data_IF_074580500137
#
_entry.id   IF_074580500137
#
_cell.length_a   1.000
_cell.length_b   1.000
_cell.length_c   1.000
_cell.angle_alpha   90.00
_cell.angle_beta   90.00
_cell.angle_gamma   90.00
#
_symmetry.space_group_name_H-M   'P 1'
#
loop_
_entity.id
_entity.type
_entity.pdbx_description
1 polymer ?
#
# COMPACT_ATOMS: atom_id res chain seq x y z
N UNK A 1 28.00 11.02 -38.80
CA UNK A 1 28.06 12.11 -37.89
C UNK A 1 26.46 12.23 -37.10
N UNK A 2 26.59 13.17 -38.19
CA UNK A 2 24.60 13.95 -37.98
C UNK A 2 23.58 12.34 -37.68
N UNK A 3 23.57 11.61 -38.64
CA UNK A 3 22.59 10.55 -37.98
C UNK A 3 22.68 9.68 -37.00
N UNK A 4 23.78 9.81 -36.64
CA UNK A 4 24.45 8.36 -35.51
C UNK A 4 23.62 9.61 -34.02
N UNK A 5 24.17 11.19 -33.74
CA UNK A 5 23.57 11.77 -33.28
C UNK A 5 21.77 12.00 -32.83
N UNK A 6 21.20 12.17 -34.33
CA UNK A 6 20.19 12.55 -33.85
C UNK A 6 19.18 10.55 -33.52
N UNK A 7 19.88 9.61 -33.90
CA UNK A 7 19.44 8.20 -33.26
C UNK A 7 19.44 7.66 -31.65
N UNK A 8 20.95 9.13 -31.53
CA UNK A 8 21.54 8.67 -29.91
C UNK A 8 20.67 9.62 -28.74
N UNK A 9 20.28 10.96 -29.52
CA UNK A 9 19.04 11.62 -28.87
C UNK A 9 17.76 11.15 -28.69
N UNK A 10 17.39 10.25 -29.68
CA UNK A 10 15.98 9.86 -29.72
C UNK A 10 15.80 8.54 -28.61
N UNK A 11 16.98 7.72 -28.87
CA UNK A 11 16.78 6.94 -27.64
C UNK A 11 16.96 7.25 -25.90
N UNK A 12 17.82 8.41 -25.92
CA UNK A 12 17.93 9.21 -24.59
C UNK A 12 16.79 9.59 -24.74
N UNK A 13 16.04 10.31 -25.32
CA UNK A 13 14.37 10.70 -25.14
C UNK A 13 13.77 9.53 -25.03
N UNK A 14 13.45 8.40 -25.35
CA UNK A 14 12.76 7.30 -24.99
C UNK A 14 13.29 6.50 -23.49
N UNK A 15 14.23 6.71 -23.12
CA UNK A 15 15.00 5.95 -21.91
C UNK A 15 14.36 6.91 -20.58
N UNK A 16 14.50 8.55 -20.78
CA UNK A 16 13.73 9.30 -20.02
C UNK A 16 12.64 9.31 -19.87
N UNK A 17 11.71 9.04 -21.24
CA UNK A 17 10.51 8.78 -21.00
C UNK A 17 9.95 7.39 -20.39
N UNK A 18 10.78 6.45 -20.46
CA UNK A 18 9.98 5.26 -19.57
C UNK A 18 10.05 5.23 -18.43
N UNK A 19 11.70 5.67 -18.28
CA UNK A 19 12.01 5.80 -16.45
C UNK A 19 11.49 6.60 -15.77
N UNK A 20 10.71 8.05 -16.23
CA UNK A 20 9.47 8.57 -15.91
C UNK A 20 7.98 8.22 -15.69
N UNK A 21 7.75 6.98 -16.63
CA UNK A 21 6.37 6.14 -16.59
C UNK A 21 6.63 5.51 -15.91
N UNK A 22 7.55 4.53 -15.56
CA UNK A 22 7.98 3.64 -14.71
C UNK A 22 7.98 3.76 -13.63
N UNK A 23 8.30 5.36 -13.35
CA UNK A 23 8.68 6.11 -11.74
C UNK A 23 7.04 6.27 -11.29
N UNK A 24 6.42 7.27 -11.97
CA UNK A 24 4.67 7.60 -11.42
C UNK A 24 4.09 6.14 -11.60
N UNK A 25 4.10 5.62 -11.96
CA UNK A 25 3.41 3.88 -11.94
C UNK A 25 3.73 3.05 -10.56
N UNK A 26 5.40 3.29 -10.21
CA UNK A 26 5.35 2.67 -9.02
C UNK A 26 4.73 3.19 -7.96
N UNK A 27 4.87 4.64 -8.00
CA UNK A 27 4.14 5.34 -7.20
C UNK A 27 2.82 5.23 -6.32
N UNK A 28 2.67 5.12 -4.65
CA UNK A 28 1.05 4.74 -4.65
C UNK A 28 0.91 6.20 -4.80
N UNK A 29 -0.56 6.15 -4.65
CA UNK A 29 -1.17 7.81 -4.72
C UNK A 29 -1.38 8.31 -3.53
N UNK A 30 -1.41 7.35 -2.16
CA UNK A 30 -1.12 7.71 -0.98
C UNK A 30 -2.86 8.33 -0.68
N UNK A 31 -3.65 7.69 -1.81
CA UNK A 31 -5.17 8.34 -1.25
C UNK A 31 -5.98 7.11 0.07
N UNK A 32 -6.19 7.85 0.41
CA UNK A 32 -6.94 6.58 1.87
C UNK A 32 -8.27 6.11 1.55
N UNK A 33 -8.38 4.88 1.40
CA UNK A 33 -9.59 4.14 1.21
C UNK A 33 -10.06 3.69 2.77
N UNK A 34 -9.64 3.85 3.71
CA UNK A 34 -9.98 3.21 4.79
C UNK A 34 -9.19 3.52 6.28
N UNK A 35 -9.52 3.76 7.08
CA UNK A 35 -8.88 3.71 8.63
C UNK A 35 -9.32 3.33 9.58
N UNK A 36 -9.16 2.13 10.76
CA UNK A 36 -9.50 2.10 11.79
C UNK A 36 -8.62 2.16 12.65
N UNK A 37 -9.15 3.06 13.69
CA UNK A 37 -7.45 3.17 14.90
C UNK A 37 -8.14 2.35 16.13
N UNK A 38 -6.60 1.69 16.78
CA UNK A 38 -6.81 0.82 17.63
C UNK A 38 -7.36 1.64 18.52
N UNK A 39 -8.70 0.41 19.43
CA UNK A 39 -9.44 0.84 20.46
C UNK A 39 -9.05 0.92 22.02
N UNK A 40 -9.13 1.53 23.09
CA UNK A 40 -8.37 2.22 24.23
C UNK A 40 -8.25 1.04 25.35
N UNK A 41 -9.13 -0.41 24.70
CA UNK A 41 -9.20 -1.27 25.51
C UNK A 41 -8.03 -2.77 25.11
N UNK A 42 -7.69 -2.04 24.02
CA UNK A 42 -6.36 -3.30 23.34
C UNK A 42 -5.17 -2.41 23.50
N UNK A 43 -4.35 -3.07 24.03
CA UNK A 43 -2.95 -2.57 24.30
C UNK A 43 -1.72 -3.63 23.72
N UNK A 44 -0.81 -3.15 22.87
CA UNK A 44 0.12 -4.43 22.73
C UNK A 44 1.71 -3.65 23.22
N UNK A 45 1.83 -3.04 23.95
CA UNK A 45 2.68 -2.88 24.80
C UNK A 45 4.17 -2.12 24.30
N UNK A 46 3.70 -1.22 23.31
CA UNK A 46 4.76 -1.23 22.23
C UNK A 46 4.35 0.62 21.89
N UNK A 47 4.41 1.10 20.57
CA UNK A 47 4.17 2.36 20.26
C UNK A 47 2.71 2.82 20.21
N UNK A 48 2.06 2.03 21.20
CA UNK A 48 0.79 1.94 21.09
C UNK A 48 0.29 3.60 21.15
N UNK A 49 -0.99 4.20 20.63
CA UNK A 49 -1.64 3.49 19.63
C UNK A 49 -1.25 3.35 18.23
N UNK A 50 -1.89 2.19 17.30
CA UNK A 50 -1.76 1.58 16.21
C UNK A 50 -3.07 2.47 15.25
N UNK A 51 -2.72 2.66 14.67
CA UNK A 51 -3.97 2.70 13.05
C UNK A 51 -3.41 1.75 12.25
N UNK A 52 -4.44 0.99 11.57
CA UNK A 52 -4.06 0.32 10.36
C UNK A 52 -5.25 1.67 9.18
N UNK A 53 -4.88 1.76 8.54
CA UNK A 53 -5.24 2.14 7.14
C UNK A 53 -5.08 1.74 5.92
N UNK A 54 -5.88 1.38 4.94
CA UNK A 54 -5.79 1.30 3.85
C UNK A 54 -5.37 2.66 2.83
N UNK A 55 -4.22 1.90 1.98
CA UNK A 55 -4.27 3.52 0.53
C UNK A 55 -4.24 2.65 -1.04
N UNK A 56 -4.87 3.64 -1.83
CA UNK A 56 -4.24 3.17 -3.46
C UNK A 56 -2.89 3.11 -3.16
N UNK A 57 -2.32 1.51 -3.83
CA UNK A 57 -1.26 1.55 -4.03
C UNK A 57 -0.74 1.71 -5.51
N UNK A 58 0.25 0.71 -5.92
CA UNK A 58 0.66 1.04 -7.35
C UNK A 58 0.12 0.50 -8.93
N UNK A 59 0.22 1.03 -9.64
CA UNK A 59 -0.69 0.29 -10.86
C UNK A 59 -0.44 -0.68 -11.09
N UNK A 60 -0.95 -1.77 -12.04
CA UNK A 60 -0.82 -3.13 -12.17
C UNK A 60 -1.09 -3.05 -13.77
N UNK A 61 0.47 -2.82 -14.00
CA UNK A 61 0.48 -2.87 -15.47
C UNK A 61 -0.19 -4.22 -16.55
N UNK A 62 0.38 -5.66 -15.60
CA UNK A 62 0.00 -6.69 -16.37
C UNK A 62 -1.34 -6.91 -16.65
N UNK A 63 -2.19 -5.87 -16.00
CA UNK A 63 -4.50 -5.83 -16.01
C UNK A 63 -4.51 -4.99 -17.50
N UNK A 64 -5.50 -5.15 -17.90
CA UNK A 64 -5.95 -4.37 -19.27
C UNK A 64 -7.07 -3.34 -17.67
N UNK A 65 -6.83 -2.45 -18.61
CA UNK A 65 -7.60 -1.11 -18.00
C UNK A 65 -6.70 -0.49 -16.38
N UNK A 66 -5.51 -1.11 -16.53
CA UNK A 66 -4.25 -0.52 -15.67
C UNK A 66 -4.87 -0.29 -13.87
N UNK A 67 -5.90 -1.15 -13.22
CA UNK A 67 -6.24 -1.01 -12.33
C UNK A 67 -5.50 -0.66 -11.06
N UNK A 68 -5.70 0.34 -10.02
CA UNK A 68 -4.07 0.34 -8.88
C UNK A 68 -4.39 -0.98 -7.94
N UNK A 69 -3.33 -1.22 -7.31
CA UNK A 69 -3.40 -2.07 -6.35
C UNK A 69 -3.77 -1.46 -4.62
N UNK A 70 -3.76 -2.11 -3.49
CA UNK A 70 -4.15 -1.80 -2.52
C UNK A 70 -3.26 -1.73 -1.41
N UNK A 71 -2.47 -1.15 -0.77
CA UNK A 71 -1.53 -1.14 0.47
C UNK A 71 -2.13 -0.97 2.29
N UNK A 72 -2.19 -2.31 2.99
CA UNK A 72 -2.46 -2.16 3.86
C UNK A 72 -1.24 -1.77 4.88
N UNK A 73 -1.53 -0.94 5.59
CA UNK A 73 -0.76 0.01 6.60
C UNK A 73 -0.95 -0.64 8.13
N UNK A 74 -0.16 -0.65 9.07
CA UNK A 74 -0.34 -0.77 10.61
C UNK A 74 0.77 -0.35 11.11
N UNK A 75 0.56 1.14 11.92
CA UNK A 75 1.66 1.95 12.49
C UNK A 75 1.32 3.42 13.15
N UNK A 76 2.04 3.63 14.68
CA UNK A 76 2.00 4.26 15.45
C UNK A 76 1.15 6.05 14.92
N UNK A 77 0.25 5.96 15.71
CA UNK A 77 -0.54 7.51 14.99
C UNK A 77 -1.03 7.98 13.60
N UNK A 78 -1.00 6.60 12.91
CA UNK A 78 -1.23 6.79 11.58
C UNK A 78 -0.36 7.24 10.42
N UNK A 79 1.04 7.40 10.55
CA UNK A 79 1.94 7.62 9.76
C UNK A 79 2.25 6.25 8.83
N UNK A 80 2.33 7.06 7.48
CA UNK A 80 2.79 5.80 6.31
C UNK A 80 4.53 5.71 6.89
N UNK A 81 5.27 6.21 7.42
CA UNK A 81 6.90 6.02 7.53
C UNK A 81 7.28 5.23 8.25
N UNK A 82 6.71 4.51 9.21
CA UNK A 82 7.09 3.65 10.16
C UNK A 82 5.91 2.93 10.64
N UNK A 83 6.35 1.45 10.65
CA UNK A 83 5.12 0.62 10.71
C UNK A 83 5.27 -0.80 9.88
N UNK A 84 4.58 -1.29 9.84
CA UNK A 84 4.24 -2.77 8.87
C UNK A 84 3.55 -2.27 7.69
N UNK A 85 3.53 -2.48 6.62
CA UNK A 85 2.90 -2.56 5.02
C UNK A 85 2.89 -3.48 4.17
N UNK A 86 1.98 -3.85 3.76
CA UNK A 86 1.75 -4.80 2.34
C UNK A 86 0.76 -4.38 1.29
N UNK A 87 1.35 -4.82 0.23
CA UNK A 87 0.58 -4.94 -0.95
C UNK A 87 -0.42 -5.98 -0.81
N UNK A 88 -1.57 -5.64 -1.92
CA UNK A 88 -2.55 -6.51 -1.64
C UNK A 88 -3.54 -6.44 -2.76
N UNK A 89 -4.34 -7.57 -3.64
CA UNK A 89 -5.51 -7.56 -4.12
C UNK A 89 -6.78 -8.21 -4.10
N UNK A 90 -7.49 -7.07 -3.99
CA UNK A 90 -8.74 -7.55 -3.26
C UNK A 90 -10.09 -7.61 -4.42
N UNK A 91 -9.41 -7.72 -5.20
CA UNK A 91 -9.75 -8.38 -6.70
C UNK A 91 -11.59 -7.30 -7.20
N UNK A 92 -11.00 -5.94 -6.86
CA UNK A 92 -11.91 -4.71 -6.92
C UNK A 92 -11.87 -3.78 -6.46
N UNK A 93 -12.90 -2.61 -6.30
CA UNK A 93 -13.06 -1.81 -5.41
C UNK A 93 -12.71 -2.24 -3.60
N UNK A 94 -11.67 -1.48 -2.91
CA UNK A 94 -11.39 -1.60 -1.34
C UNK A 94 -13.01 -1.36 -0.63
N UNK A 95 -13.03 -2.55 -0.09
CA UNK A 95 -14.70 -1.96 0.97
C UNK A 95 -14.74 -3.14 2.03
N UNK A 96 -14.16 -2.55 3.68
CA UNK A 96 -14.09 -3.26 4.40
C UNK A 96 -15.06 -3.38 5.06
N UNK A 97 -15.73 -4.56 5.60
CA UNK A 97 -16.94 -4.53 6.36
C UNK A 97 -17.00 -4.54 7.85
N UNK A 98 -16.09 -5.09 8.25
CA UNK A 98 -15.51 -4.75 9.43
C UNK A 98 -14.08 -5.42 9.92
N UNK A 99 -13.70 -4.25 11.05
CA UNK A 99 -11.66 -4.53 11.33
C UNK A 99 -11.68 -5.29 13.05
N UNK A 100 -11.39 -5.90 13.22
CA UNK A 100 -11.43 -6.44 14.65
C UNK A 100 -10.21 -6.47 15.23
N UNK A 101 -9.52 -5.43 16.55
CA UNK A 101 -8.50 -5.39 17.58
C UNK A 101 -8.50 -6.39 18.22
N UNK A 102 -7.05 -7.47 18.59
CA UNK A 102 -6.91 -8.22 19.34
C UNK A 102 -5.67 -7.87 19.67
N UNK A 103 -5.67 -9.01 21.18
CA UNK A 103 -4.07 -8.72 21.87
C UNK A 103 -3.16 -9.57 20.67
N UNK A 104 -3.72 -10.71 20.23
CA UNK A 104 -3.12 -11.40 18.69
C UNK A 104 -2.81 -10.42 17.74
N UNK A 105 -3.22 -9.89 17.30
CA UNK A 105 -2.98 -8.71 16.02
C UNK A 105 -4.69 -7.68 15.36
N UNK A 106 -4.74 -8.01 14.38
CA UNK A 106 -5.73 -7.31 13.59
C UNK A 106 -6.34 -8.20 12.77
N UNK A 107 -7.42 -8.28 12.54
CA UNK A 107 -8.43 -9.34 11.88
C UNK A 107 -9.38 -8.02 10.59
N UNK A 108 -8.68 -8.26 9.36
CA UNK A 108 -9.90 -6.97 8.64
C UNK A 108 -10.74 -8.28 7.68
N UNK A 109 -12.08 -7.72 7.25
CA UNK A 109 -12.74 -8.36 6.46
C UNK A 109 -13.33 -7.61 5.96
N UNK A 110 -13.14 -8.29 4.11
CA UNK A 110 -13.80 -6.76 3.30
C UNK A 110 -14.99 -7.46 2.71
N UNK A 111 -15.94 -6.90 2.23
CA UNK A 111 -17.03 -7.14 1.49
C UNK A 111 -17.14 -8.22 0.85
N UNK A 112 -15.94 -8.57 -0.26
CA UNK A 112 -15.74 -9.29 -0.94
C UNK A 112 -15.84 -10.74 -0.03
N UNK A 113 -16.02 -11.06 1.15
CA UNK A 113 -15.59 -12.18 1.93
C UNK A 113 -14.14 -12.61 2.14
N UNK A 114 -13.11 -11.98 1.70
CA UNK A 114 -12.07 -12.04 1.51
C UNK A 114 -11.65 -11.69 3.00
N UNK A 115 -10.17 -12.60 3.78
CA UNK A 115 -9.89 -11.99 5.37
C UNK A 115 -8.61 -11.89 5.33
N UNK A 116 -8.07 -11.37 6.34
CA UNK A 116 -6.88 -10.69 6.33
C UNK A 116 -6.95 -11.17 7.83
N UNK A 117 -5.48 -11.33 8.31
CA UNK A 117 -5.40 -11.26 9.47
C UNK A 117 -3.66 -10.63 9.87
N UNK A 118 -3.37 -9.72 10.29
CA UNK A 118 -1.57 -8.96 10.45
C UNK A 118 -1.55 -9.62 11.65
N UNK A 119 -1.15 -10.54 12.23
CA UNK A 119 -0.28 -11.30 13.61
C UNK A 119 0.43 -9.45 14.48
N UNK A 120 -0.14 -9.60 15.40
CA UNK A 120 1.24 -8.32 16.33
C UNK A 120 2.22 -8.05 15.91
N UNK A 121 3.03 -9.26 16.45
CA UNK A 121 4.57 -9.53 16.12
C UNK A 121 5.34 -8.95 14.69
N UNK A 122 4.37 -8.45 13.46
CA UNK A 122 4.48 -8.47 12.31
C UNK A 122 4.78 -6.58 12.45
N UNK A 123 4.16 -5.94 13.11
CA UNK A 123 4.36 -4.11 13.35
C UNK A 123 4.42 -3.80 14.82
N UNK A 124 4.73 -4.43 15.68
CA UNK A 124 5.13 -4.17 17.17
C UNK A 124 6.82 -4.49 16.71
N UNK A 125 7.27 -3.47 17.45
CA UNK A 125 8.56 -3.61 17.29
C UNK A 125 9.57 -2.44 16.22
N UNK A 126 8.38 -2.04 15.25
CA UNK A 126 8.79 -1.76 14.14
C UNK A 126 10.45 -2.27 13.15
N UNK A 127 9.95 -1.68 11.96
CA UNK A 127 11.50 -1.69 10.77
C UNK A 127 11.41 -0.73 10.39
#
# INVERSE_FOLDING_TARGET
MKRFFRAAFGLGILALYTLVVLSLSAMSSGKVLYRSPQPAGVNYGSYDPYELTIVEGPIKWNWVGWPRSSEIWVAPGGGHDYGYSAVFDAGGSVSVDKTTWSTEGIEVSFSSGHRLFIPKKAFIGGR
#
